data_IF_304150248987
#
_entry.id   IF_304150248987
#
_cell.length_a   1.000
_cell.length_b   1.000
_cell.length_c   1.000
_cell.angle_alpha   90.00
_cell.angle_beta   90.00
_cell.angle_gamma   90.00
#
_symmetry.space_group_name_H-M   'P 1'
#
loop_
_entity.id
_entity.type
_entity.pdbx_description
1 polymer ?
#
# COMPACT_ATOMS: atom_id res chain seq x y z
N UNK A 1 6.64 -10.44 -7.72
CA UNK A 1 6.19 -10.19 -6.47
C UNK A 1 6.46 -10.92 -4.82
N UNK A 2 7.17 -10.24 -4.26
CA UNK A 2 8.10 -10.30 -2.77
C UNK A 2 7.25 -10.65 -2.06
N UNK A 3 6.82 -12.35 -0.78
CA UNK A 3 6.42 -12.07 0.21
C UNK A 3 7.22 -12.15 1.67
N UNK A 4 7.12 -11.46 2.54
CA UNK A 4 7.35 -12.03 4.06
C UNK A 4 5.69 -13.09 4.45
N UNK A 5 5.98 -14.05 4.65
CA UNK A 5 5.08 -15.64 5.17
C UNK A 5 5.03 -15.93 6.01
N UNK A 6 4.17 -16.34 7.18
CA UNK A 6 4.29 -17.13 8.04
C UNK A 6 5.53 -18.73 8.37
N UNK A 7 6.10 -18.75 8.92
CA UNK A 7 7.62 -19.84 8.53
C UNK A 7 6.80 -21.39 8.38
N UNK A 8 5.55 -21.30 8.89
CA UNK A 8 5.24 -22.60 8.05
C UNK A 8 4.63 -22.84 6.89
N UNK A 9 4.22 -21.68 6.29
CA UNK A 9 4.48 -22.23 5.18
C UNK A 9 5.54 -22.56 3.85
N UNK A 10 6.76 -22.03 4.54
CA UNK A 10 8.02 -22.70 3.96
C UNK A 10 8.48 -23.64 4.37
N UNK A 11 7.61 -24.22 5.22
CA UNK A 11 8.20 -26.12 5.25
C UNK A 11 7.66 -27.02 4.97
N UNK A 12 6.43 -26.79 3.86
CA UNK A 12 5.60 -27.33 3.56
C UNK A 12 5.18 -27.37 1.87
N UNK A 13 6.58 -26.84 1.09
CA UNK A 13 6.38 -26.70 -0.81
C UNK A 13 5.36 -27.80 -1.11
N UNK A 14 4.61 -28.96 -0.71
CA UNK A 14 4.02 -29.98 -1.43
C UNK A 14 2.55 -30.08 -0.06
N UNK A 15 2.30 -29.28 1.07
CA UNK A 15 1.10 -29.83 1.53
C UNK A 15 0.50 -28.42 2.37
N UNK A 16 -0.94 -28.03 2.12
CA UNK A 16 -1.54 -27.26 2.48
C UNK A 16 -1.14 -26.56 3.56
N UNK A 17 -0.50 -25.47 4.22
CA UNK A 17 -0.02 -24.56 5.37
C UNK A 17 -1.51 -25.24 6.38
N UNK A 18 -1.01 -26.11 7.30
CA UNK A 18 -2.05 -26.33 8.41
C UNK A 18 -1.82 -25.22 9.50
N UNK A 19 -1.93 -24.09 9.36
CA UNK A 19 -2.01 -23.02 10.21
C UNK A 19 -3.89 -22.77 10.53
N UNK A 20 -4.01 -23.19 11.93
CA UNK A 20 -5.38 -22.96 12.58
C UNK A 20 -5.45 -21.17 12.27
N UNK A 21 -4.54 -20.61 11.99
CA UNK A 21 -5.19 -18.75 11.88
C UNK A 21 -5.30 -18.64 10.86
N UNK A 22 -6.51 -17.66 10.75
CA UNK A 22 -6.63 -16.60 9.37
C UNK A 22 -5.68 -16.32 8.75
N UNK A 23 -5.60 -16.05 7.52
CA UNK A 23 -4.91 -15.01 6.94
C UNK A 23 -5.34 -14.35 6.73
N UNK A 24 -4.11 -13.35 6.84
CA UNK A 24 -4.23 -11.52 7.05
C UNK A 24 -3.48 -11.10 6.13
N UNK A 25 -3.61 -10.29 5.27
CA UNK A 25 -2.74 -9.49 4.50
C UNK A 25 -2.45 -8.21 4.51
N UNK A 26 -1.23 -7.74 4.68
CA UNK A 26 -1.21 -6.34 5.14
C UNK A 26 -0.40 -5.59 3.86
N UNK A 27 -1.11 -4.75 3.38
CA UNK A 27 -0.51 -4.17 1.89
C UNK A 27 -0.12 -2.79 2.10
N UNK A 28 1.46 -2.52 2.08
CA UNK A 28 2.12 -1.17 2.23
C UNK A 28 1.85 0.04 1.63
N UNK A 29 1.74 1.12 1.68
CA UNK A 29 1.56 2.38 1.46
C UNK A 29 2.92 3.06 0.10
N UNK A 30 2.97 3.72 -0.60
CA UNK A 30 4.00 4.11 -1.31
C UNK A 30 5.02 4.43 -1.06
N UNK A 31 5.37 4.84 0.14
CA UNK A 31 6.82 5.46 0.94
C UNK A 31 8.08 4.47 1.66
N UNK A 32 7.41 3.51 1.86
CA UNK A 32 8.73 1.92 2.20
C UNK A 32 7.88 0.55 1.97
N UNK A 33 8.59 -0.13 1.56
CA UNK A 33 8.19 -1.82 1.84
C UNK A 33 7.56 -2.13 2.74
N UNK A 34 6.92 -3.39 2.34
CA UNK A 34 6.13 -4.32 3.28
C UNK A 34 6.68 -4.27 4.70
N UNK A 35 7.45 -4.57 4.76
CA UNK A 35 8.02 -5.36 6.31
C UNK A 35 7.92 -3.93 7.40
N UNK A 36 9.11 -2.94 6.54
CA UNK A 36 8.84 -1.58 7.17
C UNK A 36 7.90 -0.78 7.76
N UNK A 37 6.95 -1.05 6.85
CA UNK A 37 5.82 -0.42 7.07
C UNK A 37 5.27 -0.91 8.21
N UNK A 38 4.66 -2.46 8.19
CA UNK A 38 4.37 -3.47 9.08
C UNK A 38 4.77 -3.51 10.39
N UNK A 39 6.06 -3.11 10.35
CA UNK A 39 7.29 -3.99 11.68
C UNK A 39 6.68 -3.80 13.06
N UNK A 40 6.00 -3.27 13.64
CA UNK A 40 5.00 -3.24 14.64
C UNK A 40 3.72 -4.17 14.56
N UNK A 41 2.77 -4.01 13.40
CA UNK A 41 1.86 -4.40 13.33
C UNK A 41 1.90 -6.41 13.29
N UNK A 42 2.90 -6.40 12.90
CA UNK A 42 3.39 -8.01 12.14
C UNK A 42 3.46 -8.56 13.35
N UNK A 43 4.32 -8.10 15.04
CA UNK A 43 4.93 -8.01 15.92
C UNK A 43 3.80 -8.98 17.20
N UNK A 44 2.48 -7.95 16.53
CA UNK A 44 1.34 -8.02 17.60
C UNK A 44 0.30 -8.88 16.94
N UNK A 45 0.08 -8.98 15.44
CA UNK A 45 -0.53 -9.87 14.60
C UNK A 45 -0.34 -11.48 14.29
N UNK A 46 0.92 -11.42 14.34
CA UNK A 46 1.16 -13.07 13.97
C UNK A 46 0.76 -13.90 15.21
N UNK A 47 0.52 -13.25 16.40
CA UNK A 47 -0.14 -14.22 17.66
C UNK A 47 -1.11 -14.34 17.38
N UNK A 48 -2.40 -13.90 16.33
CA UNK A 48 -3.39 -14.39 16.24
C UNK A 48 -3.78 -14.71 14.66
N UNK A 49 -3.39 -14.35 13.87
CA UNK A 49 -3.17 -14.41 12.31
C UNK A 49 -2.14 -15.04 11.62
N UNK A 50 -2.17 -15.87 10.66
CA UNK A 50 -1.32 -15.85 9.45
C UNK A 50 -1.20 -14.81 8.29
N UNK A 51 -0.01 -13.93 8.92
CA UNK A 51 0.10 -12.93 8.11
C UNK A 51 1.03 -13.01 7.15
N UNK A 52 0.75 -11.95 6.09
CA UNK A 52 1.56 -12.34 4.80
C UNK A 52 1.45 -10.47 4.47
N UNK A 53 2.78 -10.37 4.16
CA UNK A 53 3.12 -9.17 3.76
C UNK A 53 4.18 -9.13 2.45
N UNK A 54 3.19 -8.64 1.40
CA UNK A 54 3.64 -8.65 0.06
C UNK A 54 4.80 -7.31 0.10
N UNK A 55 5.80 -6.98 -0.67
CA UNK A 55 6.12 -6.14 -1.49
C UNK A 55 5.38 -5.58 -2.78
N UNK A 56 4.90 -4.35 -2.92
CA UNK A 56 4.13 -4.61 -4.16
C UNK A 56 5.40 -3.95 -5.32
N UNK A 57 4.71 -4.17 -6.50
CA UNK A 57 5.69 -4.17 -7.76
C UNK A 57 6.56 -2.66 -7.97
N UNK A 58 8.14 -3.36 -8.08
CA UNK A 58 8.75 -2.34 -7.95
C UNK A 58 8.91 -1.46 -6.40
N UNK A 59 8.98 -2.15 -5.05
CA UNK A 59 9.35 -2.29 -3.58
C UNK A 59 9.37 -3.21 -3.27
N UNK A 60 10.63 -3.26 -2.42
CA UNK A 60 11.50 -4.00 -1.59
C UNK A 60 12.48 -4.91 -3.29
N UNK A 61 12.23 -6.44 -2.85
CA UNK A 61 12.64 -6.98 -3.74
C UNK A 61 11.64 -7.45 -5.04
N UNK A 62 10.22 -6.63 -5.51
CA UNK A 62 9.64 -7.31 -6.18
C UNK A 62 9.64 -6.51 -7.38
N UNK A 63 9.68 -6.81 -8.44
CA UNK A 63 9.84 -6.51 -9.97
C UNK A 63 9.10 -7.68 -10.97
N UNK A 64 8.91 -6.48 -12.10
CA UNK A 64 8.46 -7.24 -13.31
C UNK A 64 9.01 -7.07 -14.79
N UNK A 65 9.08 -7.87 -15.67
CA UNK A 65 9.23 -7.12 -16.56
C UNK A 65 7.99 -7.02 -17.58
N UNK A 66 7.28 -6.49 -17.13
CA UNK A 66 6.03 -6.45 -17.91
C UNK A 66 5.61 -4.66 -17.85
N UNK A 67 4.76 -4.00 -18.72
CA UNK A 67 5.03 -2.48 -19.00
C UNK A 67 3.24 -1.70 -17.84
N UNK A 68 2.53 -2.96 -17.83
CA UNK A 68 1.71 -2.74 -17.14
C UNK A 68 2.01 -1.73 -15.68
N UNK A 69 0.90 -0.23 -15.38
CA UNK A 69 1.77 0.14 -13.92
C UNK A 69 0.07 0.89 -13.32
N UNK A 70 -0.91 0.18 -13.81
CA UNK A 70 -2.18 0.22 -12.83
C UNK A 70 -2.39 -0.70 -11.48
N UNK A 71 -2.90 0.14 -10.58
CA UNK A 71 -3.54 -0.54 -9.19
C UNK A 71 -3.97 -2.03 -9.68
N UNK A 72 -5.08 -2.25 -10.78
CA UNK A 72 -5.69 -3.26 -11.10
C UNK A 72 -4.74 -4.69 -11.63
N UNK A 73 -3.56 -3.93 -12.27
CA UNK A 73 -1.95 -4.85 -12.69
C UNK A 73 -1.34 -5.44 -11.06
N UNK A 74 -1.32 -4.44 -10.17
CA UNK A 74 -0.54 -4.58 -8.88
C UNK A 74 -1.50 -5.93 -7.95
N UNK A 75 -3.05 -5.21 -7.72
CA UNK A 75 -4.03 -6.20 -7.39
C UNK A 75 -3.98 -7.77 -7.77
N UNK A 76 -4.24 -7.88 -9.47
CA UNK A 76 -3.69 -9.40 -9.76
C UNK A 76 -3.01 -9.84 -9.84
N UNK A 77 -1.17 -8.95 -9.70
CA UNK A 77 -0.12 -9.89 -8.99
C UNK A 77 -0.24 -10.61 -7.56
N UNK A 78 -0.98 -9.55 -7.23
CA UNK A 78 -0.97 -9.97 -5.43
C UNK A 78 -1.77 -11.12 -5.13
N UNK A 79 -2.96 -11.31 -6.13
CA UNK A 79 -4.39 -12.59 -5.92
C UNK A 79 -3.56 -14.07 -6.57
N UNK A 80 -2.93 -13.53 -7.10
CA UNK A 80 -2.22 -14.87 -8.01
C UNK A 80 -0.77 -15.41 -7.00
N UNK A 81 0.19 -14.42 -6.39
CA UNK A 81 0.98 -14.93 -5.41
C UNK A 81 0.35 -15.48 -4.50
N UNK A 82 -0.81 -14.77 -3.53
CA UNK A 82 -1.77 -15.46 -2.48
C UNK A 82 -2.17 -16.58 -2.70
N UNK A 83 -2.57 -16.81 -4.11
CA UNK A 83 -3.32 -18.60 -4.23
C UNK A 83 -2.38 -18.79 -4.73
N UNK A 84 -0.75 -18.89 -5.11
CA UNK A 84 0.02 -19.58 -5.05
C UNK A 84 0.57 -20.09 -3.59
N UNK A 85 0.51 -18.90 -2.59
CA UNK A 85 0.68 -19.46 -1.23
C UNK A 85 -0.37 -20.23 -0.50
N UNK A 86 -1.68 -20.78 -1.46
CA UNK A 86 -2.45 -21.50 -0.73
C UNK A 86 -3.53 -20.76 0.13
N UNK A 87 -3.74 -19.14 0.12
CA UNK A 87 -4.25 -18.40 0.56
C UNK A 87 -5.74 -18.41 -0.43
N UNK A 88 -6.77 -19.35 0.37
CA UNK A 88 -8.13 -19.22 -0.65
C UNK A 88 -9.28 -17.72 0.00
N UNK A 89 -8.85 -17.51 0.85
CA UNK A 89 -9.74 -16.29 1.40
C UNK A 89 -8.70 -15.91 2.72
N UNK A 90 -9.28 -14.49 2.92
CA UNK A 90 -8.16 -13.23 3.45
C UNK A 90 -9.00 -12.35 3.93
N UNK A 91 -8.68 -11.70 5.22
CA UNK A 91 -9.12 -10.04 5.33
C UNK A 91 -7.73 -9.43 5.03
N UNK A 92 -7.99 -8.31 4.48
CA UNK A 92 -6.57 -7.70 3.97
C UNK A 92 -6.87 -6.10 4.53
N UNK A 93 -5.70 -5.87 5.18
CA UNK A 93 -5.09 -4.42 5.52
C UNK A 93 -4.40 -3.54 4.74
N UNK A 94 -4.90 -2.52 4.51
CA UNK A 94 -4.46 -1.83 2.98
C UNK A 94 -4.15 0.02 3.81
N UNK A 95 -2.87 0.52 3.74
CA UNK A 95 -2.28 1.78 3.87
C UNK A 95 -2.25 2.69 2.91
N UNK A 96 -2.88 3.63 2.39
CA UNK A 96 -2.45 4.38 1.18
C UNK A 96 -2.50 4.16 -0.09
N UNK A 97 -1.71 3.94 -0.65
CA UNK A 97 -1.92 3.13 -1.89
C UNK A 97 -1.89 1.79 -1.96
N UNK A 98 -1.31 1.11 -0.87
CA UNK A 98 -1.93 -0.21 -0.47
C UNK A 98 -3.74 -0.55 -0.18
N UNK A 99 -4.02 0.52 0.02
CA UNK A 99 -5.45 0.80 0.69
C UNK A 99 -6.25 0.55 -0.75
N UNK A 100 -5.52 1.32 -1.83
CA UNK A 100 -6.22 1.54 -3.37
C UNK A 100 -5.94 0.21 -3.70
N UNK A 101 -5.06 -0.83 -3.48
CA UNK A 101 -4.70 -1.91 -3.96
C UNK A 101 -5.61 -2.77 -3.66
N UNK A 102 -6.18 -2.81 -1.92
CA UNK A 102 -7.17 -3.54 -1.25
C UNK A 102 -8.59 -3.30 -2.27
N UNK A 103 -9.12 -2.20 -2.43
CA UNK A 103 -10.33 -2.02 -3.20
C UNK A 103 -9.57 -2.71 -4.23
N UNK A 104 -9.20 -2.24 -5.43
CA UNK A 104 -9.24 -3.22 -6.41
C UNK A 104 -9.22 -4.66 -6.48
N UNK A 105 -8.35 -5.40 -5.27
CA UNK A 105 -8.33 -6.53 -4.90
C UNK A 105 -9.81 -7.18 -4.41
N UNK A 106 -10.53 -6.81 -4.24
CA UNK A 106 -11.88 -7.16 -3.47
C UNK A 106 -12.76 -6.81 -4.43
N UNK A 107 -12.72 -6.20 -5.46
CA UNK A 107 -13.37 -6.30 -6.46
C UNK A 107 -13.02 -7.12 -7.67
N UNK A 108 -11.97 -7.39 -8.16
CA UNK A 108 -11.58 -8.36 -8.76
C UNK A 108 -11.47 -9.91 -8.52
N UNK A 109 -11.40 -9.99 -7.08
CA UNK A 109 -11.26 -11.09 -6.56
C UNK A 109 -12.63 -11.02 -4.88
N UNK A 110 -13.37 -10.93 -5.23
CA UNK A 110 -14.58 -11.35 -4.26
C UNK A 110 -14.39 -12.00 -3.17
N UNK A 111 -14.34 -13.48 -3.98
CA UNK A 111 -14.31 -14.15 -3.40
C UNK A 111 -13.37 -14.56 -2.32
N UNK A 112 -11.91 -14.09 -2.72
CA UNK A 112 -10.43 -13.77 -1.94
C UNK A 112 -10.39 -13.35 -0.67
N UNK A 113 -11.37 -12.28 -1.04
CA UNK A 113 -11.21 -11.37 0.33
C UNK A 113 -12.73 -10.65 0.91
N UNK A 114 -12.49 -11.51 2.03
CA UNK A 114 -13.28 -12.03 2.84
C UNK A 114 -14.17 -10.34 3.83
N UNK A 115 -13.09 -9.69 4.47
CA UNK A 115 -12.81 -8.26 5.19
C UNK A 115 -11.49 -7.28 4.63
N UNK A 116 -11.83 -6.05 5.17
CA UNK A 116 -11.09 -5.22 4.49
C UNK A 116 -11.15 -4.02 5.80
N UNK A 117 -9.69 -3.92 6.14
CA UNK A 117 -9.41 -2.41 6.86
C UNK A 117 -8.52 -1.17 6.12
N UNK A 118 -8.97 -0.17 5.42
CA UNK A 118 -8.19 0.46 4.72
C UNK A 118 -8.01 1.97 5.59
N UNK A 119 -7.08 2.58 5.62
CA UNK A 119 -5.95 3.31 6.64
C UNK A 119 -5.64 4.50 5.46
N UNK A 120 -6.77 5.84 5.65
CA UNK A 120 -5.87 6.98 4.57
C UNK A 120 -5.79 6.59 3.18
N UNK A 121 -6.85 6.04 2.45
CA UNK A 121 -6.99 5.70 1.46
C UNK A 121 -8.62 5.78 0.90
N UNK A 122 -8.55 6.32 -0.44
CA UNK A 122 -9.93 5.35 -1.84
C UNK A 122 -9.70 4.65 -2.13
N UNK A 123 -10.80 4.24 -3.10
CA UNK A 123 -10.89 3.33 -3.92
C UNK A 123 -10.46 3.39 -5.44
N UNK A 124 -10.40 5.12 -5.64
CA UNK A 124 -9.89 5.65 -6.94
C UNK A 124 -9.28 6.69 -6.61
N UNK A 125 -8.40 7.89 -7.56
CA UNK A 125 -7.68 8.81 -7.29
C UNK A 125 -8.31 9.44 -8.62
N UNK A 126 -9.35 10.56 -8.34
CA UNK A 126 -9.92 11.17 -9.58
C UNK A 126 -9.04 12.11 -9.92
N UNK A 127 -8.86 12.91 -11.19
CA UNK A 127 -8.15 13.60 -11.44
C UNK A 127 -8.53 14.96 -10.72
N UNK A 128 -9.83 15.33 -10.84
CA UNK A 128 -10.17 16.46 -9.75
C UNK A 128 -9.81 16.69 -8.40
N UNK A 129 -10.00 15.49 -7.84
CA UNK A 129 -9.41 14.87 -6.41
C UNK A 129 -7.69 15.34 -6.15
N UNK A 130 -7.18 14.69 -7.49
CA UNK A 130 -5.69 14.68 -7.34
C UNK A 130 -5.51 16.29 -7.45
N UNK A 131 -5.56 16.94 -7.81
CA UNK A 131 -5.40 18.56 -8.56
C UNK A 131 -5.23 19.31 -6.90
N UNK A 132 -6.98 19.06 -6.98
CA UNK A 132 -7.12 20.01 -5.44
C UNK A 132 -6.34 19.46 -4.31
N UNK A 133 -5.72 18.29 -4.20
CA UNK A 133 -4.95 17.87 -3.11
C UNK A 133 -3.42 18.18 -3.28
N UNK A 134 -2.99 18.17 -4.31
CA UNK A 134 -1.70 18.62 -5.09
C UNK A 134 -1.77 20.49 -4.60
N UNK A 135 -2.69 21.63 -5.29
CA UNK A 135 -3.02 22.59 -5.07
C UNK A 135 -2.46 22.99 -3.71
N UNK A 136 -3.33 22.02 -2.66
CA UNK A 136 -3.19 22.41 -1.30
C UNK A 136 -1.87 22.14 -0.61
N UNK A 137 -1.33 21.51 -1.19
CA UNK A 137 -0.16 21.00 -0.48
C UNK A 137 1.13 21.77 -0.95
N UNK A 138 0.81 22.86 -2.21
CA UNK A 138 1.74 23.05 -3.07
C UNK A 138 2.69 22.43 -3.76
N UNK A 139 2.28 21.46 -4.44
CA UNK A 139 3.04 20.94 -5.22
C UNK A 139 2.24 20.47 -6.99
N UNK A 140 3.29 20.22 -7.58
CA UNK A 140 2.80 20.06 -9.12
C UNK A 140 2.43 18.61 -9.18
N UNK A 141 2.83 17.88 -9.04
CA UNK A 141 2.85 16.54 -9.09
C UNK A 141 2.75 15.51 -7.63
N UNK A 142 2.33 14.23 -7.78
CA UNK A 142 2.67 13.47 -6.70
C UNK A 142 3.83 12.63 -6.61
N UNK A 143 5.29 12.65 -7.31
CA UNK A 143 6.59 12.17 -7.53
C UNK A 143 7.13 13.32 -6.64
N UNK A 144 6.60 14.33 -7.06
CA UNK A 144 7.48 15.61 -5.98
C UNK A 144 7.11 15.47 -4.31
N UNK A 145 6.00 15.11 -3.95
CA UNK A 145 5.82 14.64 -2.45
C UNK A 145 6.33 12.99 -2.05
N UNK A 146 5.85 12.26 -3.03
CA UNK A 146 5.55 10.94 -2.16
C UNK A 146 7.09 10.07 -2.73
N UNK A 147 7.50 10.71 -3.43
CA UNK A 147 8.97 10.37 -4.39
C UNK A 147 10.16 11.02 -3.81
N UNK A 148 10.08 11.71 -3.33
CA UNK A 148 11.52 13.24 -2.50
C UNK A 148 13.04 12.30 -3.03
N UNK A 149 13.73 13.68 -3.17
CA UNK A 149 15.46 13.11 -4.03
C UNK A 149 16.41 13.28 -2.82
N UNK A 150 16.00 14.21 -2.16
CA UNK A 150 16.90 15.06 -1.05
C UNK A 150 16.22 14.41 0.94
N UNK A 151 17.08 15.00 1.39
CA UNK A 151 16.84 14.68 3.00
C UNK A 151 15.81 15.88 3.09
N UNK A 152 15.67 16.89 2.45
CA UNK A 152 15.16 18.10 3.16
C UNK A 152 13.60 17.62 2.47
N UNK A 153 13.28 16.94 1.31
CA UNK A 153 12.29 16.71 0.70
C UNK A 153 11.63 15.55 1.41
N UNK A 154 12.17 14.48 1.99
CA UNK A 154 11.75 13.42 2.87
C UNK A 154 11.28 13.94 4.07
N UNK A 155 12.12 14.73 5.27
CA UNK A 155 11.67 15.89 5.37
C UNK A 155 10.05 16.37 5.91
N UNK A 156 9.86 16.98 4.65
CA UNK A 156 8.78 17.76 4.33
C UNK A 156 7.53 16.54 3.93
N UNK A 157 7.69 15.63 2.96
CA UNK A 157 7.21 14.32 3.64
C UNK A 157 6.59 13.73 4.80
N UNK A 158 7.66 13.49 5.52
CA UNK A 158 7.23 13.09 6.89
C UNK A 158 6.53 14.04 7.79
N UNK A 159 6.59 15.31 7.32
CA UNK A 159 6.16 16.65 8.14
C UNK A 159 4.73 16.88 7.58
N UNK A 160 3.61 16.22 6.52
CA UNK A 160 2.92 16.25 6.00
C UNK A 160 1.81 15.19 6.45
N UNK A 161 2.59 13.97 6.28
CA UNK A 161 1.86 12.42 6.63
C UNK A 161 2.23 12.00 7.93
N UNK A 162 2.94 13.12 9.44
CA UNK A 162 2.96 12.63 10.10
C UNK A 162 2.12 13.32 11.15
N UNK A 163 1.63 13.48 11.93
CA UNK A 163 1.25 14.23 13.01
C UNK A 163 2.55 14.46 13.94
N UNK A 164 2.93 13.21 14.07
CA UNK A 164 4.14 13.68 15.30
C UNK A 164 5.90 13.95 14.57
N UNK A 165 6.43 15.46 15.24
CA UNK A 165 7.46 15.98 14.46
C UNK A 165 8.85 15.12 15.13
N UNK A 166 8.67 14.00 15.67
CA UNK A 166 9.77 12.68 16.30
C UNK A 166 10.70 12.44 14.88
N UNK A 167 9.49 11.47 14.22
CA UNK A 167 10.29 11.47 12.71
C UNK A 167 11.34 12.54 11.91
N UNK A 168 10.69 13.97 12.26
CA UNK A 168 11.30 15.40 11.18
C UNK A 168 12.90 15.24 12.22
N UNK A 169 13.41 14.63 12.78
CA UNK A 169 14.26 15.14 13.95
C UNK A 169 15.67 14.26 13.74
N UNK A 170 15.11 13.28 13.44
CA UNK A 170 16.36 11.87 12.84
C UNK A 170 17.81 12.24 12.35
N UNK A 171 18.94 12.20 12.59
CA UNK A 171 19.72 12.42 11.77
C UNK A 171 19.92 12.88 10.53
N UNK A 172 20.33 13.08 9.54
CA UNK A 172 20.68 13.67 8.34
C UNK A 172 20.90 11.95 7.88
N UNK A 173 21.88 11.32 8.05
CA UNK A 173 22.77 10.18 8.03
C UNK A 173 21.53 8.86 7.71
N UNK A 174 20.41 8.95 8.90
CA UNK A 174 19.58 7.91 8.88
C UNK A 174 18.24 8.23 7.78
N UNK A 175 17.97 9.34 7.31
CA UNK A 175 17.44 9.87 6.08
C UNK A 175 18.30 9.61 4.65
N UNK A 176 19.39 9.60 4.79
CA UNK A 176 20.19 9.51 3.34
C UNK A 176 20.26 7.96 3.05
N UNK A 177 20.44 7.14 4.54
CA UNK A 177 19.95 5.54 4.25
C UNK A 177 19.08 5.66 3.97
N UNK A 178 18.12 5.81 4.31
CA UNK A 178 16.56 5.49 3.85
C UNK A 178 16.31 5.77 2.33
N UNK A 179 16.41 7.17 1.89
CA UNK A 179 17.07 7.01 0.60
C UNK A 179 17.09 6.24 -0.51
N UNK A 180 18.39 6.08 0.21
CA UNK A 180 18.98 4.67 -0.80
C UNK A 180 18.75 3.45 -0.78
N UNK A 181 17.79 3.20 0.49
CA UNK A 181 17.34 1.97 0.96
C UNK A 181 15.71 2.13 -0.11
N UNK A 182 14.96 2.89 0.26
CA UNK A 182 13.28 2.78 -0.14
C UNK A 182 13.08 3.01 -1.39
N UNK A 183 14.17 4.50 -2.15
CA UNK A 183 13.80 5.05 -3.08
C UNK A 183 14.93 4.46 -4.61
N UNK A 184 14.44 3.04 -4.77
CA UNK A 184 14.77 2.71 -5.97
C UNK A 184 13.87 2.62 -7.39
N UNK A 185 13.95 1.97 -8.51
CA UNK A 185 12.82 2.04 -9.64
C UNK A 185 12.22 3.19 -9.62
N UNK A 186 12.85 4.24 -9.66
CA UNK A 186 12.49 5.84 -9.89
C UNK A 186 11.76 6.05 -10.93
N UNK A 187 11.96 5.29 -12.06
CA UNK A 187 11.17 5.12 -13.27
C UNK A 187 9.98 4.63 -12.81
N UNK A 188 9.88 3.53 -12.86
CA UNK A 188 8.37 2.27 -12.92
C UNK A 188 7.58 3.08 -11.37
N UNK A 189 8.03 3.69 -10.55
CA UNK A 189 7.65 3.98 -9.65
C UNK A 189 6.60 5.61 -9.83
N UNK A 190 7.19 6.34 -10.22
CA UNK A 190 6.56 7.44 -10.81
C UNK A 190 5.85 7.10 -11.87
N UNK A 191 5.87 6.23 -12.94
CA UNK A 191 4.82 5.10 -13.71
C UNK A 191 3.60 5.10 -13.03
N UNK A 192 4.12 4.50 -11.66
CA UNK A 192 2.60 3.91 -10.76
C UNK A 192 1.70 4.68 -10.34
N UNK A 193 2.48 6.34 -9.80
CA UNK A 193 2.05 7.44 -8.86
C UNK A 193 0.97 7.98 -10.57
N UNK A 194 1.31 8.27 -11.59
CA UNK A 194 0.37 8.67 -13.18
C UNK A 194 -0.45 7.64 -13.19
N UNK A 195 -0.25 6.58 -12.94
CA UNK A 195 -1.34 5.30 -13.39
C UNK A 195 -2.34 5.53 -12.37
N UNK A 196 -2.04 5.81 -10.83
CA UNK A 196 -2.65 5.95 -10.28
C UNK A 196 -4.07 6.49 -9.74
N UNK A 197 -3.97 7.94 -10.86
CA UNK A 197 -5.09 9.08 -11.13
C UNK A 197 -5.53 8.63 -12.26
N UNK A 198 -7.08 8.58 -12.05
CA UNK A 198 -7.90 8.16 -13.45
C UNK A 198 -8.77 9.65 -13.55
N UNK A 199 -8.98 9.48 -15.07
CA UNK A 199 -9.39 10.63 -15.43
C UNK A 199 -11.42 10.57 -14.81
N UNK A 200 -11.78 11.75 -14.44
CA UNK A 200 -13.03 11.83 -13.79
C UNK A 200 -14.74 11.38 -14.76
N UNK A 201 -14.29 11.13 -16.13
CA UNK A 201 -15.06 10.71 -16.87
C UNK A 201 -14.98 8.97 -16.67
N UNK A 202 -13.89 8.20 -16.31
CA UNK A 202 -13.79 7.17 -16.06
C UNK A 202 -13.90 6.43 -14.74
N UNK A 203 -14.36 7.97 -14.00
CA UNK A 203 -14.72 7.35 -12.38
C UNK A 203 -15.96 6.31 -12.99
N UNK A 204 -16.23 5.11 -12.07
CA UNK A 204 -17.31 4.31 -11.58
C UNK A 204 -17.29 3.57 -10.53
N UNK A 205 -17.85 4.51 -9.57
CA UNK A 205 -18.68 4.26 -7.80
C UNK A 205 -18.73 2.35 -8.07
N UNK A 206 -18.12 1.87 -7.16
CA UNK A 206 -17.98 0.26 -6.87
C UNK A 206 -18.47 -0.16 -5.86
N UNK A 207 -19.65 -0.53 -5.69
CA UNK A 207 -20.18 -1.49 -5.12
C UNK A 207 -19.73 -2.96 -3.99
N UNK A 208 -19.43 -2.82 -2.67
CA UNK A 208 -18.13 -4.29 -2.26
C UNK A 208 -19.14 -4.52 -1.72
N UNK A 209 -19.27 -6.13 -1.67
CA UNK A 209 -20.07 -7.11 -0.32
C UNK A 209 -19.07 -7.23 0.29
N UNK A 210 -17.59 -7.05 0.42
CA UNK A 210 -17.00 -7.19 1.43
C UNK A 210 -17.39 -6.90 2.99
N UNK A 211 -17.30 -7.11 3.87
CA UNK A 211 -17.42 -5.71 5.12
C UNK A 211 -16.04 -4.74 5.16
N UNK A 212 -15.85 -3.80 5.29
CA UNK A 212 -15.35 -2.68 5.07
C UNK A 212 -15.24 -1.63 6.37
N UNK A 213 -13.92 -1.90 7.00
CA UNK A 213 -13.95 -0.57 7.82
C UNK A 213 -12.95 0.62 7.26
N UNK A 214 -13.39 1.84 7.37
CA UNK A 214 -12.48 2.46 6.86
C UNK A 214 -11.36 3.37 8.50
N UNK A 215 -10.61 3.36 8.73
CA UNK A 215 -9.73 4.45 9.70
C UNK A 215 -9.26 5.55 8.81
N UNK A 216 -9.54 6.59 9.77
CA UNK A 216 -9.03 7.89 8.90
C UNK A 216 -8.48 9.20 10.03
N UNK A 217 -7.63 9.25 9.75
CA UNK A 217 -6.75 10.59 10.74
C UNK A 217 -8.05 11.99 10.88
N UNK A 218 -7.97 12.37 11.88
CA UNK A 218 -8.83 13.84 11.87
C UNK A 218 -7.68 14.80 11.29
N UNK A 219 -6.96 14.72 11.13
CA UNK A 219 -5.96 16.02 10.76
C UNK A 219 -5.02 15.03 9.31
N UNK A 220 -5.58 14.29 8.49
CA UNK A 220 -5.03 14.08 7.14
C UNK A 220 -4.67 14.83 6.95
N UNK A 221 -3.49 15.22 6.29
CA UNK A 221 -3.60 16.42 5.49
C UNK A 221 -3.18 16.02 4.10
N UNK A 222 -3.07 14.55 3.70
CA UNK A 222 -2.79 14.27 2.25
C UNK A 222 -4.23 13.79 1.41
N UNK A 223 -5.02 13.40 1.83
CA UNK A 223 -6.66 13.16 2.26
C UNK A 223 -7.59 13.41 3.04
N UNK A 224 -8.38 14.80 2.59
CA UNK A 224 -9.20 15.20 3.50
C UNK A 224 -10.53 13.87 4.10
N UNK A 225 -10.58 14.29 5.15
CA UNK A 225 -12.05 13.61 5.20
C UNK A 225 -13.08 14.08 4.51
N UNK A 226 -13.29 14.70 3.58
CA UNK A 226 -14.23 15.21 2.46
C UNK A 226 -14.39 14.39 1.50
N UNK A 227 -13.32 13.65 1.11
CA UNK A 227 -12.71 12.85 0.17
C UNK A 227 -13.25 10.92 0.41
N UNK A 228 -13.39 11.43 1.96
CA UNK A 228 -13.59 10.31 2.38
C UNK A 228 -15.12 8.92 2.01
N UNK A 229 -14.88 8.04 1.57
CA UNK A 229 -15.75 6.96 0.19
C UNK A 229 -17.35 6.62 1.42
#
# INVERSE_FOLDING_TARGET
MNFWVPTQVVSHQNQRPSTNKSPMVLIHGFFADGILTWLFQVLGLTRNYAVYVPDLLFFGDSITGRPERTADFQAECLAKGLMKLGVERCSVVGFSYGGMIAFKLARLYPDLVESMIVFGSVPDSTESNSMATLEKLGFSNWSDILFPETVQGLRRLLSIGSYSSLFTRFPNFIFKDFLQAMFHSRKERTELLEAMVVPDQEFTPTAYSQRIYLLWANEDNILDLDVAP
#
